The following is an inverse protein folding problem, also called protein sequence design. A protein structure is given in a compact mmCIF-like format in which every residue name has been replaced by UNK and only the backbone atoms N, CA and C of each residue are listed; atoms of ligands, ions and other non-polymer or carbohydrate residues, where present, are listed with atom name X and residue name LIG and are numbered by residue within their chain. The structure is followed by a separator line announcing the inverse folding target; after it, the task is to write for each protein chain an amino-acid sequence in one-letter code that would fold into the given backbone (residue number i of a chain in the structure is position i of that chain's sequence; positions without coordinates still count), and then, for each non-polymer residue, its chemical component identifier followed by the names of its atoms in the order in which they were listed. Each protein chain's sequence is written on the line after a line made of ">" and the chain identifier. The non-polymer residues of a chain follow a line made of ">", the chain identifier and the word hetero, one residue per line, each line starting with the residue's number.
data_IF_214436571906
#
_entry.id   IF_214436571906
#
_cell.length_a   1.000
_cell.length_b   1.000
_cell.length_c   1.000
_cell.angle_alpha   90.00
_cell.angle_beta   90.00
_cell.angle_gamma   90.00
#
_symmetry.space_group_name_H-M   'P 1'
#
loop_
_entity.id
_entity.type
_entity.pdbx_description
1 polymer ?
#
# COMPACT_ATOMS: atom_id res chain seq x y z
N UNK A 1 -29.39 -7.08 -0.54
CA UNK A 1 -27.91 -6.57 0.61
C UNK A 1 -26.96 -6.45 -0.05
N UNK A 2 -26.35 -5.24 0.52
CA UNK A 2 -25.19 -4.19 -0.32
C UNK A 2 -24.77 -3.43 0.45
N UNK A 3 -24.69 -2.87 1.23
CA UNK A 3 -24.36 -1.62 1.65
C UNK A 3 -23.93 -2.32 3.00
N UNK A 4 -23.66 -3.10 4.36
CA UNK A 4 -23.06 -3.47 5.06
C UNK A 4 -21.81 -4.46 4.75
N UNK A 5 -21.48 -5.08 3.77
CA UNK A 5 -20.21 -5.56 3.34
C UNK A 5 -19.36 -4.04 2.77
N UNK A 6 -19.45 -3.41 2.39
CA UNK A 6 -18.66 -1.93 1.89
C UNK A 6 -18.72 -1.35 3.08
N UNK A 7 -19.69 -0.88 3.41
CA UNK A 7 -19.08 -0.03 5.23
C UNK A 7 -17.92 -0.73 5.75
N UNK A 8 -18.43 -1.87 6.28
CA UNK A 8 -17.12 -2.47 7.05
C UNK A 8 -16.13 -3.01 6.30
N UNK A 9 -15.91 -2.96 5.04
CA UNK A 9 -14.30 -2.90 4.83
C UNK A 9 -13.99 -1.54 4.39
N UNK A 10 -14.69 -0.12 4.87
CA UNK A 10 -14.05 0.92 4.59
C UNK A 10 -13.57 0.83 5.85
N UNK A 11 -14.37 0.61 6.84
CA UNK A 11 -13.95 1.12 8.34
C UNK A 11 -12.58 0.02 8.50
N UNK A 12 -12.19 -1.17 7.98
CA UNK A 12 -11.67 -1.93 7.92
C UNK A 12 -10.16 -1.15 7.38
N UNK A 13 -10.73 -0.71 6.12
CA UNK A 13 -9.43 -0.01 5.57
C UNK A 13 -8.44 1.15 6.20
N UNK A 14 -9.52 2.01 6.75
CA UNK A 14 -9.82 3.17 7.44
C UNK A 14 -8.75 2.78 8.85
N UNK A 15 -8.99 1.89 9.64
CA UNK A 15 -8.52 1.38 10.59
C UNK A 15 -7.08 0.57 10.19
N UNK A 16 -7.15 0.12 9.01
CA UNK A 16 -5.59 -0.60 9.04
C UNK A 16 -4.71 0.81 8.19
N UNK A 17 -4.92 1.67 7.93
CA UNK A 17 -4.11 3.00 7.16
C UNK A 17 -3.80 3.78 9.03
N UNK A 18 -4.61 4.19 9.77
CA UNK A 18 -4.87 4.65 10.99
C UNK A 18 -3.32 3.98 11.31
N UNK A 19 -3.40 2.26 11.89
CA UNK A 19 -2.60 1.81 12.45
C UNK A 19 -1.38 1.57 11.57
N UNK A 20 -1.07 1.68 10.22
CA UNK A 20 0.08 1.71 9.48
C UNK A 20 0.66 3.36 10.30
N UNK A 21 0.07 4.06 10.19
CA UNK A 21 0.70 5.65 10.22
C UNK A 21 1.15 5.62 11.95
N UNK A 22 -0.15 5.08 13.16
CA UNK A 22 0.74 5.50 13.75
C UNK A 22 1.45 4.12 13.94
N UNK A 23 1.58 3.05 13.77
CA UNK A 23 2.92 2.08 14.25
C UNK A 23 4.11 1.81 13.32
N UNK A 24 3.50 2.52 11.63
CA UNK A 24 4.81 2.30 11.15
C UNK A 24 6.10 2.87 11.27
N UNK A 25 7.55 2.35 10.67
CA UNK A 25 8.32 3.29 10.53
C UNK A 25 8.41 4.37 9.82
N UNK A 26 9.42 5.65 10.59
CA UNK A 26 8.79 6.95 10.02
C UNK A 26 10.03 7.24 9.27
N UNK A 27 10.21 7.94 8.08
CA UNK A 27 11.48 8.39 7.42
C UNK A 27 11.24 9.79 8.08
N UNK A 28 12.58 10.48 8.69
CA UNK A 28 12.90 11.74 8.66
C UNK A 28 13.70 12.23 7.44
N UNK A 29 13.89 13.49 7.08
CA UNK A 29 14.46 14.99 6.34
C UNK A 29 13.26 14.62 5.08
N UNK A 30 13.92 15.13 3.96
CA UNK A 30 13.32 15.42 2.80
C UNK A 30 12.22 14.45 2.36
N UNK A 31 11.20 14.59 2.44
CA UNK A 31 9.70 13.77 1.87
C UNK A 31 9.88 13.70 0.12
N UNK A 32 10.27 14.19 -0.73
CA UNK A 32 10.12 14.22 -2.48
C UNK A 32 10.62 12.82 -2.57
N UNK A 33 9.78 12.04 -3.68
CA UNK A 33 9.75 10.69 -3.75
C UNK A 33 11.57 10.56 -4.00
N UNK A 34 12.53 11.41 -4.99
CA UNK A 34 13.87 10.99 -5.55
C UNK A 34 14.60 10.89 -3.59
N UNK A 35 14.13 11.54 -2.86
CA UNK A 35 15.19 11.26 -1.44
C UNK A 35 14.31 10.05 -1.12
N UNK A 36 13.16 9.75 -1.20
CA UNK A 36 12.43 8.55 -0.38
C UNK A 36 13.07 7.43 -1.34
N UNK A 37 13.12 7.40 -3.00
CA UNK A 37 13.68 6.32 -3.04
C UNK A 37 14.81 6.41 -2.91
N UNK A 38 16.04 6.76 -2.77
CA UNK A 38 17.49 6.90 -2.36
C UNK A 38 17.11 6.11 -0.77
N UNK A 39 16.33 6.46 0.25
CA UNK A 39 16.13 6.11 1.43
C UNK A 39 15.69 4.73 1.48
N UNK A 40 15.14 4.13 1.20
CA UNK A 40 14.60 3.22 0.68
C UNK A 40 15.79 2.17 0.80
N UNK A 41 16.60 2.09 -0.68
CA UNK A 41 17.92 1.71 -1.32
C UNK A 41 18.88 1.53 0.10
N UNK A 42 19.00 2.74 0.73
CA UNK A 42 20.11 2.73 1.73
C UNK A 42 19.66 2.36 2.81
N UNK A 43 18.47 1.68 3.34
CA UNK A 43 17.93 0.98 4.00
C UNK A 43 17.83 -0.71 3.83
N UNK A 44 18.07 -0.84 2.56
CA UNK A 44 17.65 -2.26 2.14
C UNK A 44 15.67 -2.79 1.91
N UNK A 45 15.14 -2.01 1.98
CA UNK A 45 14.09 -1.95 2.15
C UNK A 45 13.13 -1.74 0.52
N UNK A 46 14.26 -1.26 -0.66
CA UNK A 46 13.82 -1.45 -2.23
C UNK A 46 15.12 -1.68 -2.71
N UNK A 47 15.16 -2.82 -3.55
CA UNK A 47 16.45 -2.87 -4.26
C UNK A 47 16.67 -1.70 -5.38
N UNK A 48 17.44 -1.56 -6.28
CA UNK A 48 17.39 -0.44 -7.22
C UNK A 48 16.69 -1.36 -8.37
N UNK A 49 16.00 -0.77 -9.56
CA UNK A 49 15.03 -1.09 -9.94
C UNK A 49 13.91 -2.14 -9.43
N UNK A 50 13.90 -2.68 -8.63
CA UNK A 50 12.70 -3.33 -7.78
C UNK A 50 11.44 -1.76 -7.89
N UNK A 51 10.46 -2.13 -8.34
CA UNK A 51 9.33 -1.21 -8.72
C UNK A 51 8.64 -1.13 -6.99
N UNK A 52 8.17 0.25 -6.27
CA UNK A 52 8.00 0.52 -5.29
C UNK A 52 6.44 0.84 -5.26
N UNK A 53 5.43 0.78 -5.00
CA UNK A 53 3.72 1.29 -4.64
C UNK A 53 3.35 1.55 -3.44
N UNK A 54 2.59 2.70 -3.56
CA UNK A 54 2.08 3.59 -2.40
C UNK A 54 0.54 2.87 -2.51
N UNK A 55 0.59 1.73 -1.87
CA UNK A 55 -0.39 0.53 -1.52
C UNK A 55 -1.96 1.15 -1.16
N UNK A 56 -1.90 2.61 -0.11
CA UNK A 56 -2.85 2.82 0.00
C UNK A 56 -3.12 4.32 -0.35
N UNK A 57 -2.91 5.43 0.06
CA UNK A 57 -2.77 6.89 -1.00
C UNK A 57 -1.51 6.90 -1.60
N UNK A 58 -2.16 7.31 -3.32
CA UNK A 58 -1.43 6.89 -4.20
C UNK A 58 -0.11 8.61 -4.45
N UNK A 59 0.82 8.05 -4.80
CA UNK A 59 1.46 9.38 -5.03
C UNK A 59 0.86 10.27 -6.27
N UNK A 60 0.12 10.39 -6.61
CA UNK A 60 -0.54 11.68 -7.63
C UNK A 60 -1.86 12.07 -6.75
N UNK A 61 -2.20 11.57 -6.11
CA UNK A 61 -3.53 11.83 -4.53
C UNK A 61 -2.83 13.20 -3.85
N UNK A 62 -1.30 12.22 -3.23
CA UNK A 62 -0.44 12.80 -2.55
C UNK A 62 0.36 14.32 -3.18
N UNK A 63 0.65 14.25 -4.27
CA UNK A 63 1.32 15.33 -4.57
C UNK A 63 0.00 16.65 -5.28
N UNK A 64 -1.04 16.00 -5.24
CA UNK A 64 -2.05 17.06 -5.32
C UNK A 64 -2.88 17.97 -4.61
N UNK A 65 -2.49 16.85 -2.84
CA UNK A 65 -2.72 17.83 -1.77
C UNK A 65 -1.45 18.23 -0.91
N UNK A 66 -0.28 17.83 -1.70
CA UNK A 66 0.38 18.25 -0.76
C UNK A 66 0.95 17.32 0.06
N UNK A 67 0.63 16.36 0.50
CA UNK A 67 1.02 15.15 1.92
C UNK A 67 1.91 14.51 1.50
N UNK A 68 3.12 14.36 0.47
CA UNK A 68 3.98 13.63 0.39
C UNK A 68 4.60 13.48 1.56
N UNK A 69 5.15 14.56 2.54
CA UNK A 69 5.59 14.04 3.92
C UNK A 69 5.02 13.06 4.76
N UNK A 70 3.81 13.06 4.50
CA UNK A 70 2.57 11.67 4.91
C UNK A 70 2.92 10.61 4.58
N UNK A 71 2.76 10.45 2.95
CA UNK A 71 3.05 9.31 2.03
C UNK A 71 3.76 8.62 1.71
N UNK A 72 5.16 9.60 1.11
CA UNK A 72 6.19 9.02 0.81
C UNK A 72 7.18 8.45 2.59
N UNK A 73 6.36 7.76 2.88
CA UNK A 73 6.99 7.05 4.01
C UNK A 73 6.96 5.63 4.04
N UNK A 74 7.29 4.90 4.62
CA UNK A 74 7.43 3.03 4.53
C UNK A 74 5.91 2.52 5.68
N UNK A 75 5.08 3.03 5.85
CA UNK A 75 3.80 2.47 6.33
C UNK A 75 3.06 2.87 5.00
N UNK A 76 3.15 3.53 3.83
CA UNK A 76 2.55 3.41 2.88
C UNK A 76 3.06 3.28 1.88
N UNK A 77 4.26 2.18 1.68
CA UNK A 77 5.34 1.84 0.27
C UNK A 77 5.48 0.01 0.66
N UNK A 78 4.96 -0.35 -0.79
CA UNK A 78 5.82 -1.58 -0.71
C UNK A 78 6.23 -1.59 -2.09
N UNK A 79 7.46 -2.80 -1.85
CA UNK A 79 7.49 -3.48 -2.79
C UNK A 79 7.28 -4.64 -4.15
N UNK A 80 7.45 -4.55 -5.24
CA UNK A 80 7.32 -5.39 -5.96
C UNK A 80 8.76 -6.11 -6.82
N UNK A 81 8.50 -7.25 -6.93
CA UNK A 81 9.31 -8.27 -7.53
C UNK A 81 9.79 -7.70 -8.82
N UNK A 82 8.77 -7.34 -10.04
CA UNK A 82 8.65 -7.07 -11.41
C UNK A 82 7.50 -5.84 -11.08
N UNK A 83 7.74 -5.18 -12.57
CA UNK A 83 6.93 -4.28 -13.00
C UNK A 83 5.79 -4.71 -13.26
N UNK A 84 5.76 -5.99 -14.35
CA UNK A 84 4.05 -6.46 -14.28
C UNK A 84 3.42 -6.65 -13.26
N UNK A 85 3.68 -7.51 -12.51
CA UNK A 85 2.76 -7.38 -10.86
C UNK A 85 2.51 -6.37 -10.26
N UNK A 86 3.52 -5.04 -10.46
CA UNK A 86 3.34 -3.90 -9.95
C UNK A 86 2.48 -3.52 -10.35
N UNK A 87 2.12 -3.32 -11.66
CA UNK A 87 1.06 -2.52 -12.71
C UNK A 87 -0.28 -3.24 -12.58
N UNK A 88 -0.12 -4.31 -12.85
CA UNK A 88 -1.36 -5.84 -12.35
C UNK A 88 -2.09 -5.89 -10.99
N UNK A 89 -1.24 -6.10 -10.03
CA UNK A 89 -1.96 -6.50 -8.75
C UNK A 89 -1.95 -4.83 -8.07
N UNK A 90 -0.75 -4.00 -8.46
CA UNK A 90 -1.14 -2.53 -7.75
C UNK A 90 -1.74 -1.71 -7.97
N UNK A 91 -1.92 -1.76 -9.23
CA UNK A 91 -2.31 -0.88 -10.00
C UNK A 91 -3.98 -1.54 -10.19
N UNK A 92 -4.06 -2.75 -10.82
CA UNK A 92 -5.30 -3.26 -11.10
C UNK A 92 -5.09 -3.13 -13.01
N UNK A 93 -4.17 -3.07 -13.22
CA UNK A 93 -4.15 -2.46 -14.97
C UNK A 93 -3.97 -3.57 -15.48
N UNK A 94 -4.39 -3.84 -16.59
CA UNK A 94 -3.79 -4.35 -18.12
C UNK A 94 -2.23 -4.31 -18.52
N UNK A 95 -1.39 -5.31 -18.15
CA UNK A 95 -0.05 -4.90 -18.58
C UNK A 95 0.53 -6.38 -19.50
N UNK A 96 1.57 -5.32 -20.34
CA UNK A 96 1.84 -6.85 -21.49
C UNK A 96 1.17 -7.64 -21.79
N UNK A 97 -0.18 -7.69 -22.25
CA UNK A 97 -1.06 -8.48 -22.43
C UNK A 97 -1.93 -9.48 -21.56
N UNK A 98 -1.63 -9.07 -20.41
CA UNK A 98 -2.09 -9.85 -18.98
C UNK A 98 -2.92 -8.99 -18.76
N UNK A 99 -4.03 -9.69 -17.79
CA UNK A 99 -5.11 -8.80 -17.25
C UNK A 99 -4.43 -8.39 -15.78
N UNK A 100 -5.37 -7.19 -15.29
CA UNK A 100 -5.02 -6.71 -14.13
C UNK A 100 -5.96 -7.38 -12.92
N UNK A 101 -5.36 -7.27 -11.98
CA UNK A 101 -6.07 -8.27 -11.19
C UNK A 101 -7.33 -7.19 -10.80
N UNK A 102 -8.12 -7.98 -10.00
CA UNK A 102 -9.62 -7.57 -9.50
C UNK A 102 -9.52 -7.29 -7.87
N UNK A 103 -10.00 -6.69 -7.28
CA UNK A 103 -10.10 -6.46 -5.99
C UNK A 103 -9.79 -7.03 -5.41
N UNK A 104 -10.23 -8.56 -4.87
CA UNK A 104 -9.44 -9.81 -3.97
C UNK A 104 -7.92 -10.00 -4.42
N UNK A 105 -7.92 -9.43 -5.56
CA UNK A 105 -6.50 -9.62 -5.92
C UNK A 105 -5.58 -8.60 -5.97
N UNK A 106 -5.90 -7.52 -5.87
CA UNK A 106 -5.14 -6.27 -5.93
C UNK A 106 -5.10 -6.18 -3.70
N UNK A 107 -6.36 -6.42 -3.07
CA UNK A 107 -6.24 -7.21 -1.57
C UNK A 107 -4.93 -8.06 -1.45
N UNK A 108 -4.75 -9.00 -2.15
CA UNK A 108 -4.20 -10.36 -1.62
C UNK A 108 -2.07 -9.77 -1.97
N UNK A 109 -2.32 -9.47 -3.45
CA UNK A 109 -0.89 -8.68 -3.58
C UNK A 109 -0.58 -7.45 -3.55
N UNK A 110 -1.79 -6.50 -3.93
CA UNK A 110 -1.26 -4.84 -3.93
C UNK A 110 -1.15 -4.27 -2.58
N UNK A 111 -1.60 -5.29 -1.21
CA UNK A 111 -1.40 -4.53 0.08
C UNK A 111 -0.10 -5.20 0.74
N UNK A 112 0.62 -4.68 1.42
CA UNK A 112 1.14 -5.38 2.59
C UNK A 112 0.76 -6.26 3.37
N UNK A 113 1.92 -7.73 3.52
CA UNK A 113 1.22 -8.42 4.63
C UNK A 113 0.77 -8.26 5.61
N UNK A 114 1.14 -6.85 6.78
CA UNK A 114 1.15 -6.63 8.31
C UNK A 114 -0.65 -6.32 7.81
N UNK A 115 -1.22 -5.44 6.56
CA UNK A 115 -2.15 -4.65 6.20
C UNK A 115 -3.24 -6.29 6.57
N UNK A 116 -2.90 -7.24 5.89
CA UNK A 116 -3.70 -8.39 5.58
C UNK A 116 -3.59 -9.06 6.97
N UNK A 117 -2.51 -9.38 7.74
CA UNK A 117 -2.58 -10.22 9.26
C UNK A 117 -3.28 -9.47 9.93
N UNK A 118 -3.39 -7.52 10.11
CA UNK A 118 -4.56 -7.12 11.13
C UNK A 118 -6.02 -7.14 10.85
N UNK A 119 -6.17 -7.01 9.20
CA UNK A 119 -7.36 -7.54 8.72
C UNK A 119 -8.25 -9.03 8.83
N UNK A 120 -7.19 -9.90 9.09
CA UNK A 120 -7.74 -11.31 9.53
C UNK A 120 -7.65 -11.57 11.16
N UNK A 121 -6.56 -10.66 11.90
CA UNK A 121 -6.45 -10.81 13.38
C UNK A 121 -8.01 -10.10 13.83
N UNK A 122 -8.57 -9.43 12.98
CA UNK A 122 -9.84 -8.60 13.47
C UNK A 122 -11.26 -9.50 13.49
N UNK A 123 -10.96 -10.05 11.72
CA UNK A 123 -11.84 -10.27 11.42
C UNK A 123 -12.29 -12.09 12.79
N UNK A 124 -11.60 -12.56 12.70
CA UNK A 124 -10.96 -14.11 13.91
C UNK A 124 -12.02 -13.07 15.22
N UNK A 125 -11.43 -12.11 15.75
CA UNK A 125 -11.94 -11.93 17.08
C UNK A 125 -13.23 -11.02 16.73
N UNK A 126 -13.98 -10.77 15.45
CA UNK A 126 -15.12 -10.70 15.75
C UNK A 126 -16.37 -11.93 15.65
N UNK A 127 -15.62 -12.99 15.25
CA UNK A 127 -16.34 -13.90 15.23
C UNK A 127 -16.89 -15.42 16.05
N UNK A 128 -15.90 -14.90 17.60
CA UNK A 128 -15.69 -15.64 18.79
C UNK A 128 -15.89 -14.91 19.66
#
# INVERSE_FOLDING_TARGET
>A
MGNGVLAVSDIFLVKAVGTAISKGAWKLGSHTWKATRKWLGKKGYAKTGEPVHHWAVSQATAKKYGVENLTNQPWNLMTFPNQSLHMRAGHGMQYLGQPGYGLLGQFLFGTPAWVKAAVISVGGRAIN
#
